data_IF_918402835576
#
_entry.id   IF_918402835576
#
_cell.length_a   1.000
_cell.length_b   1.000
_cell.length_c   1.000
_cell.angle_alpha   90.00
_cell.angle_beta   90.00
_cell.angle_gamma   90.00
#
_symmetry.space_group_name_H-M   'P 1'
#
loop_
_entity.id
_entity.type
_entity.pdbx_description
1 polymer ?
#
# COMPACT_ATOMS: atom_id res chain seq x y z
N UNK A 1 92.89 1.51 23.07
CA UNK A 1 91.74 2.10 23.37
C UNK A 1 91.13 1.86 22.28
N UNK A 2 89.91 0.87 22.86
CA UNK A 2 89.27 -0.06 21.70
C UNK A 2 88.01 1.07 21.00
N UNK A 3 88.22 0.81 19.90
CA UNK A 3 86.94 1.29 19.06
C UNK A 3 85.77 0.59 18.67
N UNK A 4 85.10 0.47 19.73
CA UNK A 4 83.59 -0.72 19.48
C UNK A 4 82.82 -0.33 17.85
N UNK A 5 83.20 -0.82 17.13
CA UNK A 5 82.12 -1.37 15.84
C UNK A 5 80.76 -1.14 15.98
N UNK A 6 79.71 -0.03 16.26
CA UNK A 6 78.21 -0.50 16.37
C UNK A 6 78.00 -1.14 15.04
N UNK A 7 77.21 -2.29 14.32
CA UNK A 7 77.08 -2.51 13.46
C UNK A 7 75.45 -2.04 13.23
N UNK A 8 74.98 -1.24 12.36
CA UNK A 8 73.57 -0.44 12.91
C UNK A 8 73.18 -1.42 11.87
N UNK A 9 72.57 -3.05 12.37
CA UNK A 9 71.43 -3.58 11.44
C UNK A 9 70.12 -2.77 11.23
N UNK A 10 70.25 -2.21 9.72
CA UNK A 10 69.08 -1.62 9.09
C UNK A 10 68.05 -3.00 9.10
N UNK A 11 67.05 -3.18 9.72
CA UNK A 11 65.70 -4.15 9.23
C UNK A 11 64.73 -3.17 8.41
N UNK A 12 64.70 -3.22 7.34
CA UNK A 12 64.02 -2.95 6.47
C UNK A 12 63.06 -4.07 6.03
N UNK A 13 61.82 -3.64 7.19
CA UNK A 13 60.56 -4.32 6.98
C UNK A 13 59.61 -3.83 5.76
N UNK A 14 59.82 -4.60 4.92
CA UNK A 14 58.96 -4.21 3.50
C UNK A 14 57.05 -4.59 4.24
N UNK A 15 56.78 -3.49 4.26
CA UNK A 15 55.55 -3.52 4.42
C UNK A 15 54.85 -4.09 3.15
N UNK A 16 54.73 -5.45 2.86
CA UNK A 16 53.60 -6.18 1.86
C UNK A 16 52.23 -5.10 2.08
N UNK A 17 51.91 -3.86 1.77
CA UNK A 17 51.20 -3.44 1.48
C UNK A 17 50.18 -4.07 0.26
N UNK A 18 49.41 -4.98 1.03
CA UNK A 18 47.96 -5.73 0.08
C UNK A 18 47.13 -4.65 -0.07
N UNK A 19 47.15 -4.72 -1.56
CA UNK A 19 46.16 -3.71 -1.95
C UNK A 19 44.55 -4.34 -1.45
N UNK A 20 43.95 -3.59 -0.74
CA UNK A 20 42.32 -3.30 -0.62
C UNK A 20 41.76 -4.19 -1.74
N UNK A 21 41.44 -5.18 -1.59
CA UNK A 21 40.52 -6.42 -2.37
C UNK A 21 39.66 -5.01 -3.21
N UNK A 22 39.38 -4.24 -4.04
CA UNK A 22 38.50 -3.52 -4.59
C UNK A 22 37.46 -4.60 -5.25
N UNK A 23 36.66 -4.47 -3.48
CA UNK A 23 35.20 -5.27 -3.76
C UNK A 23 34.32 -4.83 -4.68
N UNK A 24 34.33 -4.92 -6.37
CA UNK A 24 34.01 -4.89 -7.02
C UNK A 24 32.60 -4.61 -6.56
N UNK A 25 31.92 -3.86 -6.03
CA UNK A 25 30.20 -3.42 -5.52
C UNK A 25 29.42 -3.91 -7.11
N UNK A 26 29.30 -5.24 -6.97
CA UNK A 26 28.69 -5.28 -7.76
C UNK A 26 27.32 -4.61 -8.23
N UNK A 27 27.11 -3.65 -9.47
CA UNK A 27 25.79 -2.63 -9.25
C UNK A 27 24.69 -3.70 -8.92
N UNK A 28 23.55 -3.07 -7.92
CA UNK A 28 22.65 -3.80 -7.24
C UNK A 28 21.94 -4.51 -8.87
N UNK A 29 22.12 -5.68 -8.68
CA UNK A 29 21.16 -6.49 -10.44
C UNK A 29 19.58 -5.68 -10.09
N UNK A 30 19.33 -4.76 -11.64
CA UNK A 30 18.29 -4.46 -11.63
C UNK A 30 17.25 -5.55 -11.29
N UNK A 31 16.97 -6.38 -10.76
CA UNK A 31 15.75 -7.55 -10.41
C UNK A 31 14.75 -6.80 -10.51
N UNK A 32 14.11 -7.15 -11.44
CA UNK A 32 12.67 -6.97 -12.22
C UNK A 32 12.03 -6.99 -10.56
N UNK A 33 11.38 -5.64 -10.13
CA UNK A 33 10.74 -5.71 -8.68
C UNK A 33 9.55 -6.73 -9.16
N UNK A 34 9.21 -8.03 -7.58
CA UNK A 34 8.69 -9.23 -7.58
C UNK A 34 7.48 -8.94 -8.18
N UNK A 35 6.91 -9.64 -8.92
CA UNK A 35 5.46 -9.35 -9.52
C UNK A 35 4.97 -9.66 -8.93
N UNK A 36 3.49 -9.23 -8.35
CA UNK A 36 2.44 -9.21 -7.25
C UNK A 36 1.84 -10.53 -7.86
N UNK A 37 1.19 -11.20 -7.06
CA UNK A 37 0.74 -13.06 -6.90
C UNK A 37 -0.58 -12.30 -6.40
N UNK A 38 -1.35 -13.24 -7.14
CA UNK A 38 -2.99 -13.17 -6.56
C UNK A 38 -3.02 -13.51 -5.19
N UNK A 39 -2.50 -14.32 -4.77
CA UNK A 39 -2.73 -14.42 -3.10
C UNK A 39 -1.76 -13.21 -2.49
N UNK A 40 -1.00 -12.34 -3.07
CA UNK A 40 -0.73 -11.36 -2.32
C UNK A 40 -1.76 -9.77 -2.36
N UNK A 41 -2.28 -9.79 -3.80
CA UNK A 41 -3.95 -9.04 -4.03
C UNK A 41 -4.74 -8.95 -3.27
N UNK A 42 -5.08 -10.40 -2.94
CA UNK A 42 -6.15 -11.07 -2.34
C UNK A 42 -6.55 -10.65 -0.38
N UNK A 43 -4.66 -11.00 -0.29
CA UNK A 43 -4.85 -10.43 1.49
C UNK A 43 -4.53 -9.22 1.48
N UNK A 44 -4.02 -8.12 0.71
CA UNK A 44 -3.84 -6.79 0.43
C UNK A 44 -5.29 -6.55 0.95
N UNK A 45 -6.11 -6.92 -0.52
CA UNK A 45 -7.50 -6.71 0.28
C UNK A 45 -8.73 -7.04 1.01
N UNK A 46 -8.15 -8.50 1.74
CA UNK A 46 -8.27 -8.71 2.69
C UNK A 46 -8.05 -7.96 4.16
N UNK A 47 -7.06 -7.20 4.32
CA UNK A 47 -6.50 -6.16 5.18
C UNK A 47 -7.19 -4.56 4.53
N UNK A 48 -7.47 -4.38 3.37
CA UNK A 48 -8.17 -2.94 2.73
C UNK A 48 -9.87 -3.29 3.96
N UNK A 49 -10.45 -4.72 3.87
CA UNK A 49 -11.60 -4.71 4.48
C UNK A 49 -11.59 -4.60 5.95
N UNK A 50 -10.64 -5.57 6.67
CA UNK A 50 -10.23 -5.59 7.95
C UNK A 50 -9.89 -3.63 8.51
N UNK A 51 -9.08 -3.44 8.20
CA UNK A 51 -8.96 -1.99 8.50
C UNK A 51 -9.94 -0.61 8.02
N UNK A 52 -10.49 -0.74 7.34
CA UNK A 52 -11.81 -0.36 7.36
C UNK A 52 -12.65 -0.02 8.21
N UNK A 53 -13.41 -1.62 8.37
CA UNK A 53 -14.28 -1.87 9.41
C UNK A 53 -13.27 -1.36 10.90
N UNK A 54 -11.78 -1.13 11.02
CA UNK A 54 -11.58 -0.66 12.21
C UNK A 54 -11.70 0.86 12.59
N UNK A 55 -12.23 1.58 11.64
CA UNK A 55 -12.48 3.13 11.45
C UNK A 55 -11.09 3.60 12.12
N UNK A 56 -9.83 3.13 11.83
CA UNK A 56 -8.41 4.21 12.35
C UNK A 56 -8.24 3.99 10.59
N UNK A 57 -8.53 5.87 10.99
CA UNK A 57 -7.74 6.87 9.69
C UNK A 57 -6.23 6.43 8.79
N UNK A 58 -5.59 6.54 10.43
CA UNK A 58 -4.09 6.08 10.11
C UNK A 58 -3.76 5.41 9.56
N UNK A 59 -4.26 4.03 9.94
CA UNK A 59 -3.75 2.70 9.92
C UNK A 59 -4.71 2.41 8.34
N UNK A 60 -5.64 3.02 8.12
CA UNK A 60 -6.40 2.70 6.84
C UNK A 60 -5.76 3.23 5.27
N UNK A 61 -5.15 4.61 5.71
CA UNK A 61 -4.50 5.47 5.06
C UNK A 61 -3.23 5.31 4.65
N UNK A 62 -2.24 4.18 5.04
CA UNK A 62 -1.16 3.52 4.81
C UNK A 62 -1.44 2.71 3.46
N UNK A 63 -2.73 2.22 3.18
CA UNK A 63 -2.69 1.37 2.32
C UNK A 63 -3.07 1.85 0.66
N UNK A 64 -2.89 3.35 0.94
CA UNK A 64 -2.93 4.30 -0.06
C UNK A 64 -1.28 4.66 -0.55
N UNK A 65 -1.36 4.64 -2.11
CA UNK A 65 -0.12 5.66 -2.71
C UNK A 65 -0.60 7.14 -2.53
N UNK A 66 0.38 8.21 -2.41
CA UNK A 66 0.72 9.60 -1.73
C UNK A 66 0.06 10.09 -3.33
N UNK A 67 0.21 9.16 -4.32
CA UNK A 67 -0.61 9.95 -5.51
C UNK A 67 -1.96 9.44 -5.90
N UNK A 68 -2.38 8.41 -4.99
CA UNK A 68 -3.74 7.84 -4.99
C UNK A 68 -4.96 8.82 -5.48
N UNK A 69 -5.84 8.32 -6.69
CA UNK A 69 -6.94 8.79 -7.52
C UNK A 69 -8.33 7.71 -6.66
N UNK A 70 -9.33 8.70 -6.43
CA UNK A 70 -10.42 8.04 -6.21
C UNK A 70 -11.55 8.03 -7.30
N UNK A 71 -12.68 7.71 -7.95
CA UNK A 71 -13.24 7.60 -8.78
C UNK A 71 -13.01 8.83 -9.78
N UNK A 72 -11.98 8.29 -9.92
CA UNK A 72 -10.89 9.59 -11.34
C UNK A 72 -10.61 10.99 -10.76
N UNK A 73 -10.99 11.25 -9.89
CA UNK A 73 -11.16 13.02 -9.19
C UNK A 73 -10.76 13.48 -8.31
N UNK A 74 -10.89 12.32 -7.12
CA UNK A 74 -10.91 12.66 -5.54
C UNK A 74 -8.77 12.17 -5.49
N UNK A 75 -8.29 13.00 -5.17
CA UNK A 75 -6.70 13.13 -4.38
C UNK A 75 -6.55 12.84 -3.16
N UNK A 76 -5.09 11.74 -2.85
CA UNK A 76 -5.18 11.89 -2.00
C UNK A 76 -5.55 11.94 -0.35
N UNK A 77 -5.59 13.46 -0.52
CA UNK A 77 -6.08 14.65 0.77
C UNK A 77 -7.60 14.36 0.91
N UNK A 78 -8.08 14.30 -0.59
CA UNK A 78 -10.10 14.79 -0.58
C UNK A 78 -10.09 13.05 0.25
N UNK A 79 -9.51 11.77 -0.60
CA UNK A 79 -9.36 10.38 -0.07
C UNK A 79 -9.79 10.55 1.83
N UNK A 80 -8.63 10.74 2.20
CA UNK A 80 -8.42 10.74 3.18
C UNK A 80 -9.65 11.88 4.19
N UNK A 81 -10.01 12.92 4.04
CA UNK A 81 -11.06 13.46 4.38
C UNK A 81 -12.57 13.49 4.38
N UNK A 82 -12.54 12.28 3.03
CA UNK A 82 -14.15 11.25 3.09
C UNK A 82 -14.29 10.30 4.22
N UNK A 83 -13.13 9.80 4.05
CA UNK A 83 -13.11 8.86 5.00
C UNK A 83 -13.20 9.13 6.37
N UNK A 84 -12.21 10.06 6.73
CA UNK A 84 -12.03 10.39 8.12
C UNK A 84 -13.47 10.42 8.50
N UNK A 85 -14.37 11.47 7.20
CA UNK A 85 -15.59 11.80 7.73
C UNK A 85 -16.64 10.97 7.94
N UNK A 86 -16.25 9.85 6.96
CA UNK A 86 -17.27 8.90 7.18
C UNK A 86 -16.84 7.46 8.27
N UNK A 87 -15.64 7.59 8.89
CA UNK A 87 -15.19 7.14 10.35
C UNK A 87 -15.80 7.94 11.55
N UNK A 88 -15.53 8.80 11.39
CA UNK A 88 -15.69 9.99 12.49
C UNK A 88 -17.61 10.45 12.63
N UNK A 89 -18.24 9.66 11.44
CA UNK A 89 -20.06 9.52 11.67
C UNK A 89 -20.51 8.37 11.83
N UNK A 90 -19.63 6.96 12.06
CA UNK A 90 -19.99 6.16 11.95
C UNK A 90 -20.04 5.56 13.10
N UNK A 91 -20.73 4.66 13.62
CA UNK A 91 -21.16 3.83 15.56
C UNK A 91 -20.06 2.64 15.22
N UNK A 92 -20.61 2.27 13.74
CA UNK A 92 -19.52 0.84 13.10
C UNK A 92 -20.04 1.04 11.53
N UNK A 93 -18.48 0.41 11.18
CA UNK A 93 -18.75 -0.19 9.55
C UNK A 93 -18.93 -1.79 9.20
N UNK A 94 -19.83 -2.12 8.68
CA UNK A 94 -19.93 -3.79 7.65
C UNK A 94 -19.75 -3.63 5.99
N UNK A 95 -18.66 -4.34 6.01
CA UNK A 95 -18.19 -4.50 4.66
C UNK A 95 -18.22 -5.86 4.17
N UNK A 96 -19.31 -6.58 3.01
CA UNK A 96 -19.18 -7.36 2.22
C UNK A 96 -18.32 -7.15 1.03
N UNK A 97 -17.84 -8.57 0.52
CA UNK A 97 -17.27 -8.28 -0.69
C UNK A 97 -17.30 -9.64 -1.16
N UNK A 98 -17.25 -9.25 -2.17
CA UNK A 98 -16.80 -10.57 -3.33
C UNK A 98 -16.25 -10.04 -4.75
N UNK A 99 -15.20 -10.90 -4.38
CA UNK A 99 -14.21 -10.30 -5.61
C UNK A 99 -14.89 -11.75 -6.96
N UNK A 100 -14.57 -10.67 -7.53
CA UNK A 100 -14.41 -11.71 -9.01
C UNK A 100 -13.89 -11.82 -10.00
N UNK A 101 -12.45 -10.87 -9.96
CA UNK A 101 -11.20 -10.93 -10.67
C UNK A 101 -10.03 -10.30 -10.12
N UNK A 102 -8.72 -11.22 -10.45
CA UNK A 102 -7.74 -10.50 -10.06
C UNK A 102 -6.86 -10.87 -11.07
N UNK A 103 -6.52 -9.34 -12.01
CA UNK A 103 -5.70 -9.47 -12.95
C UNK A 103 -4.51 -9.07 -12.43
N UNK A 104 -3.34 -9.73 -12.97
CA UNK A 104 -1.68 -9.27 -12.80
C UNK A 104 -0.95 -9.03 -14.05
N UNK A 105 -0.45 -7.57 -14.36
CA UNK A 105 0.47 -7.35 -15.05
C UNK A 105 1.61 -7.01 -14.13
N UNK A 106 2.46 -6.36 -15.24
CA UNK A 106 3.73 -6.32 -15.29
C UNK A 106 3.94 -5.39 -14.26
N UNK A 107 3.52 -4.08 -13.77
CA UNK A 107 3.68 -3.00 -12.70
C UNK A 107 2.74 -2.88 -11.80
N UNK A 108 1.89 -3.61 -11.84
CA UNK A 108 0.62 -3.69 -10.98
C UNK A 108 -0.02 -5.46 -10.98
N UNK A 109 -1.16 -4.69 -10.24
CA UNK A 109 -2.74 -5.40 -9.75
C UNK A 109 -4.04 -4.91 -10.37
N UNK A 110 -5.27 -5.42 -10.63
CA UNK A 110 -6.41 -5.22 -10.62
C UNK A 110 -7.16 -6.21 -10.34
N UNK A 111 -7.57 -5.61 -9.08
CA UNK A 111 -9.03 -6.44 -8.36
C UNK A 111 -10.55 -5.99 -8.60
N UNK A 112 -11.02 -6.81 -8.91
CA UNK A 112 -12.82 -6.33 -9.39
C UNK A 112 -13.60 -7.15 -8.16
N UNK A 113 -14.63 -6.83 -7.91
CA UNK A 113 -15.69 -7.22 -7.37
C UNK A 113 -16.80 -6.20 -6.99
N UNK A 114 -17.85 -6.85 -6.30
CA UNK A 114 -19.02 -6.35 -5.52
C UNK A 114 -18.76 -6.38 -4.43
N UNK A 115 -19.27 -5.03 -3.92
CA UNK A 115 -18.96 -4.51 -2.31
C UNK A 115 -20.76 -4.28 -1.62
N UNK A 116 -21.07 -4.60 -0.68
CA UNK A 116 -21.63 -4.11 0.40
C UNK A 116 -21.12 -3.63 1.48
N UNK A 117 -21.76 -2.01 1.88
CA UNK A 117 -21.21 -1.51 3.10
C UNK A 117 -22.89 -0.88 3.51
N UNK A 118 -22.61 -1.82 5.04
CA UNK A 118 -23.67 -1.00 6.12
C UNK A 118 -23.15 -0.72 7.18
N UNK A 119 -23.43 1.24 6.88
CA UNK A 119 -23.02 1.76 7.94
C UNK A 119 -24.16 2.22 9.11
N UNK A 120 -23.65 2.15 10.36
CA UNK A 120 -24.57 2.16 11.39
C UNK A 120 -24.13 3.90 11.74
N UNK A 121 -24.64 4.97 11.83
CA UNK A 121 -24.78 6.42 12.03
C UNK A 121 -25.01 6.71 13.89
N UNK A 122 -23.70 7.67 14.42
CA UNK A 122 -24.26 7.70 15.99
C UNK A 122 -25.19 8.56 16.48
N UNK A 123 -25.17 9.31 15.47
CA UNK A 123 -27.03 10.39 15.50
C UNK A 123 -28.13 10.11 14.68
N UNK A 124 -28.10 8.66 14.48
CA UNK A 124 -28.94 8.24 13.80
C UNK A 124 -29.82 6.76 14.11
N UNK A 125 -30.83 5.97 14.30
CA UNK A 125 -30.97 5.05 14.37
C UNK A 125 -31.57 4.38 13.24
N UNK A 126 -31.42 4.59 11.96
CA UNK A 126 -31.24 4.51 10.11
C UNK A 126 -30.00 3.94 9.99
N UNK A 127 -29.52 2.98 9.25
CA UNK A 127 -28.47 2.55 8.91
C UNK A 127 -28.72 3.05 7.41
N UNK A 128 -27.58 3.33 6.70
CA UNK A 128 -27.17 3.06 5.56
C UNK A 128 -26.59 2.05 4.69
N UNK A 129 -27.04 1.89 3.32
CA UNK A 129 -26.61 0.28 2.74
C UNK A 129 -25.84 1.16 1.55
N UNK A 130 -24.89 0.99 1.06
CA UNK A 130 -24.33 1.15 -0.35
C UNK A 130 -23.63 -0.35 -1.04
N UNK A 131 -24.16 -0.35 -2.03
CA UNK A 131 -24.09 -1.78 -2.77
C UNK A 131 -23.01 -1.23 -4.31
N UNK A 132 -22.62 -2.02 -5.01
CA UNK A 132 -22.11 -1.28 -6.33
C UNK A 132 -20.90 -2.69 -6.65
N UNK A 133 -20.41 -2.34 -7.81
CA UNK A 133 -19.14 -2.13 -8.22
C UNK A 133 -17.89 -1.75 -7.75
N UNK A 134 -16.66 -2.55 -7.37
CA UNK A 134 -15.50 -1.53 -7.06
C UNK A 134 -14.47 -2.30 -7.65
N UNK A 135 -13.46 -1.79 -8.11
CA UNK A 135 -12.48 -1.59 -8.56
C UNK A 135 -11.50 -1.01 -7.64
N UNK A 136 -10.09 -2.36 -7.53
CA UNK A 136 -8.69 -1.33 -7.08
C UNK A 136 -7.76 -1.45 -8.18
N UNK A 137 -6.22 -0.54 -7.88
CA UNK A 137 -5.46 -0.73 -8.97
C UNK A 137 -4.25 -0.39 -8.10
N UNK A 138 -3.82 -1.81 -7.64
CA UNK A 138 -2.74 -1.94 -6.82
C UNK A 138 -1.26 -1.54 -7.55
N UNK A 139 -0.20 -0.97 -6.96
CA UNK A 139 0.93 -0.82 -6.95
C UNK A 139 2.10 -1.02 -6.43
N UNK A 140 3.26 -1.23 -6.54
CA UNK A 140 4.12 -1.77 -5.41
C UNK A 140 4.95 -0.64 -5.41
N UNK A 141 5.34 -0.17 -4.26
CA UNK A 141 5.86 1.29 -4.06
C UNK A 141 6.64 0.76 -2.65
N UNK A 142 8.17 0.68 -3.20
CA UNK A 142 9.06 0.59 -2.14
C UNK A 142 9.01 -1.02 -1.43
N UNK A 143 8.76 -2.10 -1.95
CA UNK A 143 8.45 -2.88 -2.14
C UNK A 143 7.09 -3.41 -0.97
N UNK A 144 6.26 -2.41 -1.11
CA UNK A 144 4.98 -2.73 -0.24
C UNK A 144 3.60 -2.50 -1.25
N UNK A 145 2.73 -3.20 -1.03
CA UNK A 145 1.72 -3.04 -2.24
C UNK A 145 0.54 -1.72 -1.36
N UNK A 146 0.33 -0.72 -2.41
CA UNK A 146 -0.72 0.32 -2.78
C UNK A 146 -1.58 0.32 -3.15
N UNK A 147 -2.79 1.20 -3.11
CA UNK A 147 -3.73 0.78 -3.85
C UNK A 147 -3.27 2.65 -4.63
N UNK A 148 -3.40 2.15 -6.00
CA UNK A 148 -2.82 3.44 -6.61
C UNK A 148 -4.01 4.43 -7.29
N UNK A 149 -5.05 3.25 -7.30
CA UNK A 149 -6.71 3.95 -7.39
C UNK A 149 -7.83 3.12 -7.07
N UNK A 150 -8.62 3.29 -6.75
CA UNK A 150 -10.47 3.02 -6.74
C UNK A 150 -10.95 3.59 -7.15
N UNK A 151 -12.32 2.69 -7.78
CA UNK A 151 -13.30 3.42 -8.27
C UNK A 151 -14.76 2.69 -7.87
N UNK A 152 -15.32 3.46 -7.96
CA UNK A 152 -16.41 2.49 -6.98
C UNK A 152 -18.08 3.12 -7.47
N UNK A 153 -18.80 2.21 -7.92
CA UNK A 153 -19.89 2.75 -8.17
C UNK A 153 -21.48 2.05 -7.44
N UNK A 154 -22.30 3.22 -7.51
CA UNK A 154 -23.36 2.72 -6.73
C UNK A 154 -24.48 1.65 -7.62
N UNK A 155 -25.07 0.69 -6.98
CA UNK A 155 -26.17 -0.43 -7.61
C UNK A 155 -27.22 1.05 -7.30
N UNK A 156 -28.15 2.15 -8.02
CA UNK A 156 -29.42 2.57 -7.98
C UNK A 156 -30.22 1.75 -8.06
N UNK A 157 -31.25 1.25 -7.04
CA UNK A 157 -32.48 0.52 -7.33
C UNK A 157 -33.16 1.61 -7.43
N UNK A 158 -33.92 1.39 -8.71
CA UNK A 158 -35.26 2.51 -9.29
C UNK A 158 -36.22 2.31 -8.31
N UNK A 159 -36.72 1.14 -7.54
CA UNK A 159 -37.49 1.37 -6.84
C UNK A 159 -37.63 1.26 -5.28
N UNK A 160 -36.74 2.25 -4.51
CA UNK A 160 -37.05 2.56 -3.47
C UNK A 160 -37.58 3.79 -3.51
N UNK A 161 -39.16 3.98 -2.89
CA UNK A 161 -39.87 4.96 -2.71
C UNK A 161 -39.08 5.61 -1.94
N UNK A 162 -38.11 6.29 -1.29
CA UNK A 162 -37.22 6.95 -0.52
C UNK A 162 -36.36 7.71 -1.22
N UNK A 163 -36.03 7.69 -2.16
CA UNK A 163 -35.38 9.07 -2.85
C UNK A 163 -35.72 9.89 -3.76
N UNK A 164 -36.53 10.91 -3.27
CA UNK A 164 -36.37 12.06 -4.15
C UNK A 164 -35.29 12.37 -4.71
N UNK A 165 -35.08 12.54 -5.91
CA UNK A 165 -33.90 12.93 -6.48
C UNK A 165 -33.40 14.19 -6.19
N UNK A 166 -32.08 14.21 -6.50
CA UNK A 166 -31.01 15.73 -6.10
C UNK A 166 -31.79 17.17 -6.91
#
# INVERSE_FOLDING_TARGET
>A
MEIRKIVFILVITLFLVWPPFLRAQVPPSFENPPVITEAEAQRFIDEYVDKYTKMDIGDFMVLFSKGAIENRMLTYADIRELYQMTFDNSEYLKYGLEISTIQIYKEGAAVMGRYEVIQALKRSPYKKVYKGNIQWELIREDGILRIKEINYGRDYRWDSPLHPYP
#
